data_IF_613531799655
#
_entry.id   IF_613531799655
#
_cell.length_a   1.000
_cell.length_b   1.000
_cell.length_c   1.000
_cell.angle_alpha   90.00
_cell.angle_beta   90.00
_cell.angle_gamma   90.00
#
_symmetry.space_group_name_H-M   'P 1'
#
loop_
_entity.id
_entity.type
_entity.pdbx_description
1 polymer ?
#
# COMPACT_ATOMS: atom_id res chain seq x y z
N UNK A 1 17.82 25.79 0.91
CA UNK A 1 16.94 24.66 0.82
C UNK A 1 17.34 23.74 -0.39
N UNK A 2 18.20 22.26 0.44
CA UNK A 2 18.12 21.17 -0.47
C UNK A 2 17.13 21.18 -1.87
N UNK A 3 17.15 20.87 -3.03
CA UNK A 3 16.08 20.33 -3.75
C UNK A 3 15.58 19.11 -3.25
N UNK A 4 14.26 18.93 -3.49
CA UNK A 4 13.20 17.86 -3.44
C UNK A 4 14.29 16.44 -3.98
N UNK A 5 14.93 16.20 -5.41
CA UNK A 5 15.87 15.98 -6.20
C UNK A 5 17.32 15.08 -4.87
N UNK A 6 17.89 16.81 -5.39
CA UNK A 6 19.17 16.15 -3.82
C UNK A 6 18.23 15.09 -2.97
N UNK A 7 17.53 15.81 -1.95
CA UNK A 7 17.19 15.02 -0.80
C UNK A 7 16.80 13.71 -1.24
N UNK A 8 15.89 13.50 -2.29
CA UNK A 8 15.95 11.82 -2.64
C UNK A 8 17.08 11.05 -3.06
N UNK A 9 18.12 11.58 -3.32
CA UNK A 9 19.16 10.84 -4.19
C UNK A 9 20.31 10.70 -2.27
N UNK A 10 19.69 11.93 -1.12
CA UNK A 10 20.89 11.70 -0.59
C UNK A 10 19.95 10.37 0.95
N UNK A 11 18.72 9.47 0.51
CA UNK A 11 18.08 8.77 1.16
C UNK A 11 18.77 7.52 1.46
N UNK A 12 19.61 6.67 0.23
CA UNK A 12 19.49 5.75 0.38
C UNK A 12 20.86 4.79 1.44
N UNK A 13 21.83 5.70 1.64
CA UNK A 13 22.73 5.35 2.73
C UNK A 13 22.39 5.46 4.03
N UNK A 14 21.04 6.28 4.26
CA UNK A 14 20.01 6.11 5.09
C UNK A 14 19.09 4.97 5.89
N UNK A 15 18.20 4.47 4.31
CA UNK A 15 17.29 3.32 4.73
C UNK A 15 17.98 2.12 4.68
N UNK A 16 17.66 1.12 5.53
CA UNK A 16 18.18 -0.14 6.22
C UNK A 16 17.90 -1.49 4.94
N UNK A 17 16.74 -1.78 5.53
CA UNK A 17 15.65 -2.45 4.63
C UNK A 17 15.17 -2.40 3.00
N UNK A 18 14.94 -0.95 2.95
CA UNK A 18 14.62 -0.30 1.48
C UNK A 18 15.70 0.35 0.77
N UNK A 19 15.49 0.42 -0.57
CA UNK A 19 15.99 0.90 -1.61
C UNK A 19 15.27 1.81 -2.22
N UNK A 20 15.58 3.31 -2.48
CA UNK A 20 14.64 4.00 -3.33
C UNK A 20 14.61 3.61 -4.65
N UNK A 21 13.78 3.91 -5.22
CA UNK A 21 13.38 3.64 -7.42
C UNK A 21 14.15 5.05 -7.61
N UNK A 22 14.40 5.18 -9.23
CA UNK A 22 15.05 6.17 -9.51
C UNK A 22 13.15 6.84 -10.30
N UNK A 23 12.70 8.12 -10.23
CA UNK A 23 11.61 8.73 -10.67
C UNK A 23 12.19 9.40 -12.15
N UNK A 24 11.40 8.83 -13.32
CA UNK A 24 11.10 9.51 -14.80
C UNK A 24 11.00 10.87 -14.48
N UNK A 25 11.76 11.57 -15.45
CA UNK A 25 11.04 13.02 -15.37
C UNK A 25 9.55 13.96 -14.94
N UNK A 26 8.48 12.83 -15.27
CA UNK A 26 7.42 12.57 -15.40
C UNK A 26 6.80 12.38 -13.72
N UNK A 27 7.60 11.64 -13.20
CA UNK A 27 7.64 11.40 -12.19
C UNK A 27 7.78 12.36 -11.13
N UNK A 28 9.24 13.15 -11.41
CA UNK A 28 9.15 14.11 -10.71
C UNK A 28 8.29 15.32 -10.73
N UNK A 29 8.04 15.81 -12.03
CA UNK A 29 6.57 16.96 -12.07
C UNK A 29 5.26 16.32 -11.29
N UNK A 30 4.87 15.15 -11.31
CA UNK A 30 3.89 14.67 -10.61
C UNK A 30 4.54 14.94 -8.62
N UNK A 31 5.60 14.20 -8.28
CA UNK A 31 5.81 14.29 -7.07
C UNK A 31 6.11 15.82 -6.57
N UNK A 32 6.86 17.09 -7.12
CA UNK A 32 6.74 18.31 -6.96
C UNK A 32 5.28 18.87 -6.81
N UNK A 33 4.04 18.53 -7.31
CA UNK A 33 2.89 19.10 -7.31
C UNK A 33 1.98 18.49 -5.82
N UNK A 34 2.66 17.29 -5.69
CA UNK A 34 1.67 16.48 -5.00
C UNK A 34 2.52 17.17 -3.24
N UNK A 35 4.38 17.74 -3.43
CA UNK A 35 4.40 18.32 -2.38
C UNK A 35 3.99 20.06 -2.33
N UNK A 36 3.68 20.53 -3.61
CA UNK A 36 3.22 21.78 -3.36
C UNK A 36 1.61 21.77 -2.62
N UNK A 37 0.78 21.22 -3.27
CA UNK A 37 -0.49 20.60 -3.31
C UNK A 37 -0.79 19.28 -3.06
N UNK A 38 -0.74 18.76 -1.68
CA UNK A 38 -1.16 17.62 -1.54
C UNK A 38 -3.00 17.18 -2.03
N UNK A 39 -3.55 18.00 -2.01
CA UNK A 39 -5.45 17.97 -2.70
C UNK A 39 -5.42 17.68 -3.78
N UNK A 40 -4.17 17.79 -5.05
CA UNK A 40 -4.23 18.18 -6.39
C UNK A 40 -4.70 16.80 -6.98
N UNK A 41 -6.02 16.53 -7.19
CA UNK A 41 -6.64 15.88 -7.90
C UNK A 41 -6.27 15.36 -9.38
N UNK A 42 -5.47 16.06 -10.02
CA UNK A 42 -5.14 15.78 -11.28
C UNK A 42 -4.16 14.34 -10.89
N UNK A 43 -3.03 15.19 -10.45
CA UNK A 43 -1.68 14.63 -9.55
C UNK A 43 -1.90 13.32 -9.27
N UNK A 44 -3.18 12.66 -7.82
CA UNK A 44 -3.38 12.04 -7.89
C UNK A 44 -4.46 10.74 -8.45
N UNK A 45 -4.83 11.11 -9.97
CA UNK A 45 -4.79 10.20 -10.90
C UNK A 45 -4.21 9.49 -11.36
N UNK A 46 -2.50 10.07 -11.44
CA UNK A 46 -1.70 9.35 -11.60
C UNK A 46 -0.93 8.64 -10.80
N UNK A 47 -1.37 8.26 -9.61
CA UNK A 47 -0.82 7.26 -8.41
C UNK A 47 -2.06 5.99 -8.46
N UNK A 48 -1.13 4.94 -8.57
CA UNK A 48 0.28 4.69 -7.16
C UNK A 48 1.36 4.83 -8.19
N UNK A 49 2.10 4.63 -7.69
CA UNK A 49 3.28 5.08 -7.97
C UNK A 49 4.49 4.41 -6.98
N UNK A 50 5.30 3.87 -7.51
CA UNK A 50 6.25 2.65 -6.94
C UNK A 50 7.79 4.06 -6.80
N UNK A 51 7.96 3.93 -5.44
CA UNK A 51 9.05 4.50 -4.71
C UNK A 51 10.09 4.03 -3.92
N UNK A 52 9.57 2.85 -3.68
CA UNK A 52 11.09 2.30 -3.57
C UNK A 52 11.23 -0.21 -3.41
N UNK A 53 11.87 -0.47 -2.96
CA UNK A 53 11.61 -1.68 -3.05
C UNK A 53 12.27 -2.36 -1.74
N UNK A 54 11.83 -3.51 -1.01
CA UNK A 54 12.71 -4.03 -0.20
C UNK A 54 14.04 -4.39 -1.11
N UNK A 55 15.43 -4.19 -0.27
CA UNK A 55 16.26 -4.73 -0.72
C UNK A 55 16.40 -6.02 -0.47
N UNK A 56 17.06 -6.92 -1.64
CA UNK A 56 17.25 -8.42 -1.95
C UNK A 56 17.25 -9.25 -0.52
N UNK A 57 18.25 -9.24 0.47
CA UNK A 57 18.91 -9.71 1.51
C UNK A 57 17.16 -9.74 2.15
N UNK A 58 17.16 -8.52 2.41
CA UNK A 58 16.14 -7.93 3.32
C UNK A 58 14.76 -8.86 3.08
N UNK A 59 13.95 -8.60 2.03
CA UNK A 59 13.21 -9.46 1.07
C UNK A 59 13.11 -11.23 1.35
N UNK A 60 14.75 -11.47 0.94
CA UNK A 60 14.44 -13.00 1.41
C UNK A 60 14.29 -13.59 2.74
N UNK A 61 15.21 -12.53 3.53
CA UNK A 61 14.95 -12.90 5.16
C UNK A 61 13.05 -12.82 5.64
N UNK A 62 12.77 -12.40 5.12
CA UNK A 62 11.27 -12.06 5.63
C UNK A 62 10.24 -12.85 5.03
N UNK A 63 10.38 -13.20 3.88
CA UNK A 63 10.01 -14.80 3.11
C UNK A 63 10.34 -15.33 4.26
N UNK A 64 11.49 -15.93 4.13
CA UNK A 64 11.97 -17.14 4.88
C UNK A 64 11.14 -17.17 6.27
N UNK A 65 11.43 -16.57 6.77
CA UNK A 65 10.79 -16.04 8.11
C UNK A 65 8.86 -16.34 8.17
N UNK A 66 8.39 -15.79 7.22
CA UNK A 66 6.93 -15.98 6.93
C UNK A 66 6.89 -17.42 6.28
N UNK A 67 7.33 -18.18 5.72
CA UNK A 67 7.67 -19.64 5.59
C UNK A 67 7.43 -20.30 6.73
N UNK A 68 7.62 -19.78 7.83
CA UNK A 68 7.44 -20.72 9.15
C UNK A 68 6.36 -20.88 9.77
N UNK A 69 4.95 -20.37 9.16
CA UNK A 69 3.81 -19.96 9.60
C UNK A 69 2.43 -20.36 8.31
N UNK A 70 2.14 -21.30 9.29
CA UNK A 70 0.94 -22.19 8.51
C UNK A 70 -0.72 -21.09 7.78
N UNK A 71 -0.42 -20.27 8.63
CA UNK A 71 -1.98 -19.53 9.00
C UNK A 71 -0.91 -18.22 8.91
N UNK A 72 -2.00 -16.81 8.75
CA UNK A 72 -1.81 -15.67 8.49
C UNK A 72 -1.88 -15.17 9.75
N UNK A 73 -0.78 -14.57 10.17
CA UNK A 73 -1.05 -13.68 11.83
C UNK A 73 -0.96 -12.30 10.71
N UNK A 74 -1.66 -11.61 11.37
CA UNK A 74 -1.85 -9.88 11.04
C UNK A 74 -1.89 -9.89 12.74
N UNK A 75 -1.20 -8.44 12.84
CA UNK A 75 -0.79 -7.37 13.83
C UNK A 75 -0.98 -5.72 13.24
N UNK A 76 -1.80 -5.05 13.91
CA UNK A 76 -1.88 -4.05 14.09
C UNK A 76 -1.14 -3.27 14.77
N UNK A 77 -0.78 -2.00 14.45
CA UNK A 77 0.66 -1.01 14.81
C UNK A 77 -0.20 0.24 15.45
N UNK A 78 0.03 0.70 15.67
CA UNK A 78 -0.51 2.33 16.84
C UNK A 78 0.70 2.89 17.62
N UNK A 79 0.21 3.72 18.26
CA UNK A 79 1.19 4.14 18.86
C UNK A 79 2.15 3.77 20.19
N UNK A 80 0.79 2.75 20.60
CA UNK A 80 1.42 2.07 21.66
C UNK A 80 2.03 0.72 21.66
N UNK A 81 1.40 0.21 20.44
CA UNK A 81 2.65 -1.16 19.62
C UNK A 81 3.92 -1.09 19.62
N UNK A 82 5.04 0.33 20.04
CA UNK A 82 6.09 0.00 20.08
C UNK A 82 6.73 -0.45 21.60
N UNK A 83 5.82 0.06 22.46
CA UNK A 83 6.25 0.24 24.00
C UNK A 83 5.92 -1.57 24.43
N UNK A 84 4.52 -1.98 23.94
CA UNK A 84 4.36 -3.47 23.89
C UNK A 84 5.00 -3.98 23.40
N UNK A 85 5.77 -4.55 22.35
CA UNK A 85 6.38 -5.34 21.42
C UNK A 85 7.78 -5.32 21.62
N UNK A 86 8.52 -4.42 22.51
CA UNK A 86 9.52 -4.09 22.58
C UNK A 86 10.29 -3.74 24.05
N UNK A 87 9.63 -3.53 24.91
CA UNK A 87 9.78 -3.30 26.40
C UNK A 87 9.44 -4.69 27.39
N UNK A 88 9.44 -5.72 26.61
CA UNK A 88 9.72 -6.37 27.55
C UNK A 88 10.57 -8.01 27.31
N UNK A 89 12.00 -7.89 26.37
CA UNK A 89 13.14 -8.42 26.41
C UNK A 89 12.90 -9.06 25.06
N UNK A 90 11.46 -9.94 24.74
CA UNK A 90 11.70 -10.69 23.59
C UNK A 90 10.69 -10.09 22.14
N UNK A 91 11.84 -9.16 21.49
CA UNK A 91 10.74 -8.69 20.44
C UNK A 91 10.55 -10.08 19.37
N UNK A 92 9.79 -10.04 18.72
CA UNK A 92 9.21 -11.20 17.57
C UNK A 92 10.07 -10.81 16.82
N UNK A 93 10.57 -11.81 15.57
CA UNK A 93 11.67 -11.43 14.57
C UNK A 93 10.53 -10.67 13.17
N UNK A 94 9.26 -10.83 13.05
CA UNK A 94 8.71 -9.93 12.57
C UNK A 94 8.59 -8.23 12.39
N UNK A 95 8.24 -8.23 14.23
CA UNK A 95 8.12 -6.92 14.33
C UNK A 95 9.34 -6.33 14.15
N UNK A 96 10.83 -6.48 14.41
CA UNK A 96 11.79 -5.60 14.03
C UNK A 96 12.04 -5.49 12.59
N UNK A 97 11.49 -6.35 11.69
CA UNK A 97 11.69 -5.88 10.31
C UNK A 97 10.67 -4.94 9.97
N UNK A 98 9.25 -5.03 10.65
CA UNK A 98 8.32 -3.41 10.57
C UNK A 98 8.65 -2.53 11.28
N UNK A 99 9.74 -2.70 11.99
CA UNK A 99 10.08 -1.33 12.99
C UNK A 99 11.12 -0.85 11.86
N UNK A 100 12.07 -1.30 10.97
CA UNK A 100 12.72 -0.95 10.36
C UNK A 100 12.02 -0.29 9.02
N UNK A 101 11.44 -1.55 8.76
CA UNK A 101 10.10 -0.80 8.20
C UNK A 101 10.09 0.20 7.84
N UNK A 102 9.22 0.89 9.15
CA UNK A 102 8.55 1.63 9.43
C UNK A 102 9.05 3.34 9.20
N UNK A 103 10.60 2.92 10.12
CA UNK A 103 11.44 3.68 9.88
C UNK A 103 11.82 4.17 8.40
N UNK A 104 12.60 3.34 7.85
CA UNK A 104 12.87 3.99 6.68
C UNK A 104 11.59 4.03 5.68
N UNK A 105 10.50 3.83 5.65
CA UNK A 105 9.10 4.70 5.33
C UNK A 105 9.23 6.14 5.66
N UNK A 106 9.40 6.48 6.74
CA UNK A 106 9.16 7.48 7.47
C UNK A 106 10.43 8.53 6.72
N UNK A 107 11.65 8.13 6.95
CA UNK A 107 12.41 8.86 6.05
C UNK A 107 12.36 9.56 4.54
N UNK A 108 11.59 8.57 3.53
CA UNK A 108 10.79 9.12 2.88
C UNK A 108 10.03 9.72 2.67
N UNK A 109 8.74 9.70 3.60
CA UNK A 109 8.16 10.63 3.62
C UNK A 109 8.41 11.98 4.43
N UNK A 110 9.17 11.80 5.16
CA UNK A 110 9.88 13.11 5.21
C UNK A 110 10.28 14.32 4.03
N UNK A 111 10.74 13.26 3.18
CA UNK A 111 11.07 13.86 2.29
C UNK A 111 10.52 14.05 1.03
N UNK A 112 8.77 13.38 0.68
CA UNK A 112 8.11 13.68 -0.30
C UNK A 112 6.99 14.31 0.20
N UNK A 113 6.48 14.22 1.69
CA UNK A 113 5.39 14.96 2.33
C UNK A 113 5.71 15.52 3.75
N UNK A 114 6.68 16.49 3.56
CA UNK A 114 7.07 16.25 5.06
C UNK A 114 5.89 16.84 6.27
N UNK A 115 4.41 17.41 5.54
CA UNK A 115 3.77 17.53 6.68
C UNK A 115 2.86 16.02 6.98
N UNK A 116 3.18 15.10 6.47
CA UNK A 116 2.29 13.66 7.36
C UNK A 116 2.92 13.34 8.34
N UNK A 117 2.05 12.83 9.31
CA UNK A 117 2.26 12.15 10.15
C UNK A 117 1.96 10.88 10.40
N UNK A 118 2.50 10.08 11.04
CA UNK A 118 2.06 8.12 11.51
C UNK A 118 0.71 8.39 12.26
N UNK A 119 -0.01 7.73 11.38
CA UNK A 119 -0.99 7.57 12.13
C UNK A 119 -2.33 6.32 12.68
N UNK A 120 -1.78 5.19 12.00
CA UNK A 120 -1.93 3.70 12.54
C UNK A 120 -1.60 2.82 10.91
N UNK A 121 -1.02 1.71 11.44
CA UNK A 121 -0.43 0.69 10.55
C UNK A 121 -1.04 -0.72 10.16
N UNK A 122 -0.36 -1.98 10.04
CA UNK A 122 -0.49 -3.25 9.78
C UNK A 122 0.54 -3.97 9.03
N UNK A 123 0.75 -4.76 9.91
CA UNK A 123 1.43 -6.03 9.21
C UNK A 123 0.78 -7.34 8.98
N UNK A 124 1.04 -8.02 7.63
CA UNK A 124 0.37 -9.62 7.72
C UNK A 124 1.36 -10.85 7.36
N UNK A 125 1.49 -11.93 7.70
CA UNK A 125 2.33 -12.54 7.30
C UNK A 125 2.06 -14.30 7.67
N UNK A 126 2.75 -15.10 6.46
CA UNK A 126 2.24 -16.54 7.27
C UNK A 126 2.08 -16.94 5.33
N UNK A 127 1.29 -18.19 5.56
CA UNK A 127 0.57 -18.53 4.39
C UNK A 127 -0.68 -17.97 4.17
N UNK A 128 -0.65 -17.47 2.87
CA UNK A 128 -2.37 -16.89 2.46
C UNK A 128 -3.02 -18.16 1.59
N UNK A 129 -3.99 -18.37 2.35
CA UNK A 129 -4.51 -19.89 1.47
C UNK A 129 -5.76 -19.02 0.87
N UNK A 130 -6.44 -18.90 -0.08
CA UNK A 130 -8.02 -18.99 -0.58
C UNK A 130 -8.84 -20.21 0.03
N UNK A 131 -10.19 -19.94 0.14
CA UNK A 131 -10.92 -18.80 0.18
C UNK A 131 -11.26 -18.12 0.79
N UNK A 132 -10.77 -17.90 2.26
CA UNK A 132 -11.47 -17.14 3.20
C UNK A 132 -10.62 -15.47 3.10
N UNK A 133 -11.71 -14.33 2.53
CA UNK A 133 -11.28 -13.36 2.42
C UNK A 133 -10.98 -12.42 3.32
N UNK A 134 -10.56 -13.16 4.50
CA UNK A 134 -10.16 -12.06 6.06
C UNK A 134 -8.72 -11.96 5.59
N UNK A 135 -7.87 -11.10 4.77
CA UNK A 135 -6.82 -11.05 4.79
C UNK A 135 -6.07 -9.80 4.26
N UNK A 136 -6.45 -9.07 3.54
CA UNK A 136 -6.30 -7.78 2.83
C UNK A 136 -6.94 -6.87 2.05
N UNK A 137 -8.14 -6.00 3.06
CA UNK A 137 -8.83 -5.27 3.29
C UNK A 137 -9.33 -3.98 4.52
N UNK A 138 -8.53 -3.24 4.81
CA UNK A 138 -8.37 -1.55 5.13
C UNK A 138 -9.47 -1.20 4.68
N UNK A 139 -10.92 -1.70 4.66
CA UNK A 139 -11.71 -0.36 4.30
C UNK A 139 -11.27 0.66 4.21
N UNK A 140 -10.97 1.59 3.74
CA UNK A 140 -10.56 3.15 4.25
C UNK A 140 -12.10 3.85 4.24
N UNK A 141 -12.84 3.60 3.29
CA UNK A 141 -14.06 4.14 3.47
C UNK A 141 -15.21 4.13 4.21
N UNK A 142 -14.61 2.90 5.29
CA UNK A 142 -15.80 3.14 6.01
C UNK A 142 -15.79 4.30 7.15
N UNK A 143 -14.47 4.75 7.29
CA UNK A 143 -14.16 6.01 8.28
C UNK A 143 -14.64 7.12 7.76
N UNK A 144 -15.24 7.61 6.82
CA UNK A 144 -15.64 8.69 6.45
C UNK A 144 -16.79 8.59 5.75
N UNK A 145 -18.07 8.51 6.32
CA UNK A 145 -19.62 8.18 5.44
C UNK A 145 -19.53 9.23 4.12
N UNK A 146 -19.13 10.60 4.27
CA UNK A 146 -19.02 11.40 3.12
C UNK A 146 -18.31 11.19 2.60
N UNK A 147 -17.31 10.06 2.49
CA UNK A 147 -15.94 9.56 1.72
C UNK A 147 -16.17 8.99 0.15
N UNK A 148 -17.48 9.46 -0.06
CA UNK A 148 -17.50 8.92 -1.98
C UNK A 148 -16.93 9.52 -2.64
N UNK A 149 -15.91 8.16 -3.22
CA UNK A 149 -15.19 8.28 -4.03
C UNK A 149 -13.79 8.39 -3.73
N UNK A 150 -13.48 7.65 -2.71
CA UNK A 150 -12.08 7.08 -1.95
C UNK A 150 -11.81 6.21 -3.33
N UNK A 151 -10.45 5.99 -3.68
CA UNK A 151 -9.99 4.65 -3.97
C UNK A 151 -10.13 3.29 -3.35
N UNK A 152 -10.25 2.14 -4.37
CA UNK A 152 -10.53 0.92 -3.71
C UNK A 152 -9.09 0.38 -3.31
N UNK A 153 -8.55 -0.05 -3.02
CA UNK A 153 -7.28 -1.67 -2.96
C UNK A 153 -8.01 -2.62 -2.86
N UNK A 154 -8.44 -3.45 -4.26
CA UNK A 154 -8.81 -4.91 -4.79
C UNK A 154 -7.44 -6.02 -4.16
N UNK A 155 -7.70 -7.21 -3.42
CA UNK A 155 -6.73 -7.70 -3.48
C UNK A 155 -7.18 -9.29 -3.63
N UNK A 156 -6.68 -9.14 -4.84
CA UNK A 156 -6.88 -11.11 -5.23
C UNK A 156 -6.19 -12.32 -4.79
N UNK A 157 -6.54 -12.92 -4.07
CA UNK A 157 -5.75 -13.68 -3.21
C UNK A 157 -6.15 -15.41 -4.10
N UNK A 158 -5.53 -15.63 -4.84
CA UNK A 158 -5.41 -16.82 -5.45
C UNK A 158 -4.22 -17.37 -5.74
N UNK A 159 -3.37 -16.56 -6.30
CA UNK A 159 -1.84 -16.02 -6.82
C UNK A 159 -1.64 -14.95 -6.38
N UNK A 160 -1.51 -13.61 -5.73
CA UNK A 160 -0.86 -12.68 -6.02
C UNK A 160 -0.87 -11.48 -6.36
N UNK A 161 -1.92 -11.47 -7.31
CA UNK A 161 -2.77 -10.20 -7.84
C UNK A 161 -2.87 -8.93 -6.54
N UNK A 162 -2.68 -7.81 -6.58
CA UNK A 162 -3.58 -6.89 -5.86
C UNK A 162 -3.31 -5.75 -7.00
N UNK A 163 -5.13 -4.92 -6.88
CA UNK A 163 -5.05 -4.41 -7.42
C UNK A 163 -5.85 -3.40 -6.98
N UNK A 164 -5.65 -2.12 -7.74
CA UNK A 164 -6.06 -0.81 -7.36
C UNK A 164 -6.79 0.10 -8.20
N UNK A 165 -7.93 0.67 -7.42
CA UNK A 165 -9.03 1.25 -8.61
C UNK A 165 -7.88 2.98 -8.33
N UNK A 166 -7.86 3.22 -9.86
CA UNK A 166 -7.53 4.28 -10.35
C UNK A 166 -8.88 5.26 -10.31
N UNK A 167 -8.02 6.82 -10.06
CA UNK A 167 -9.07 7.49 -9.62
C UNK A 167 -10.87 7.85 -8.91
N UNK A 168 -11.90 8.48 -9.30
CA UNK A 168 -12.90 8.44 -8.54
C UNK A 168 -14.08 7.37 -9.04
N UNK A 169 -14.25 6.33 -7.72
CA UNK A 169 -15.09 5.06 -8.18
C UNK A 169 -16.57 5.56 -8.76
N UNK A 170 -17.07 6.41 -8.31
CA UNK A 170 -18.24 6.95 -8.36
C UNK A 170 -18.09 7.83 -9.92
N UNK A 171 -17.43 7.75 -10.65
CA UNK A 171 -17.04 8.72 -11.52
C UNK A 171 -17.31 7.39 -12.92
N UNK A 172 -17.39 5.52 -12.54
CA UNK A 172 -17.05 5.18 -13.37
C UNK A 172 -19.10 4.81 -13.71
N UNK A 173 -19.35 4.01 -14.69
CA UNK A 173 -20.47 3.48 -15.13
C UNK A 173 -20.98 2.43 -14.14
N UNK A 174 -22.83 2.74 -13.71
CA UNK A 174 -23.35 1.54 -12.94
C UNK A 174 -22.39 0.31 -13.20
N UNK A 175 -22.10 -0.46 -14.14
CA UNK A 175 -21.77 -1.84 -14.72
C UNK A 175 -20.62 -2.08 -14.10
N UNK A 176 -19.90 -1.21 -14.48
CA UNK A 176 -17.89 -1.01 -13.48
C UNK A 176 -18.37 -1.05 -12.24
N UNK A 177 -18.87 -0.11 -12.10
CA UNK A 177 -19.17 0.23 -9.98
C UNK A 177 -19.48 -1.35 -9.96
N UNK A 178 -20.57 -2.23 -10.14
CA UNK A 178 -21.26 -3.50 -9.73
C UNK A 178 -20.25 -4.19 -10.22
N UNK A 179 -19.23 -4.26 -10.98
CA UNK A 179 -18.33 -5.42 -11.04
C UNK A 179 -16.87 -4.92 -10.22
N UNK A 180 -16.42 -4.33 -10.08
CA UNK A 180 -15.66 -3.51 -8.71
C UNK A 180 -16.53 -3.98 -7.11
N UNK A 181 -17.55 -3.35 -7.25
CA UNK A 181 -17.69 -4.02 -5.84
C UNK A 181 -17.81 -6.29 -5.78
N UNK A 182 -18.46 -7.03 -6.90
CA UNK A 182 -18.52 -8.09 -6.97
C UNK A 182 -16.45 -8.54 -6.77
N UNK A 183 -15.91 -7.90 -7.51
CA UNK A 183 -14.36 -8.20 -6.93
C UNK A 183 -14.35 -8.02 -5.75
N UNK A 184 -14.71 -6.78 -4.63
CA UNK A 184 -14.42 -6.54 -3.96
C UNK A 184 -14.86 -7.50 -2.48
N UNK A 185 -15.92 -8.20 -3.17
CA UNK A 185 -16.41 -9.17 -1.91
C UNK A 185 -16.44 -11.22 -2.53
N UNK A 186 -15.79 -10.75 -3.65
CA UNK A 186 -15.89 -12.42 -3.98
C UNK A 186 -17.06 -13.04 -3.84
N UNK A 187 -17.91 -13.12 -3.78
CA UNK A 187 -19.23 -13.71 -3.66
C UNK A 187 -19.15 -14.95 -4.97
N UNK A 188 -19.52 -15.79 -5.30
CA UNK A 188 -19.71 -16.89 -6.05
C UNK A 188 -21.02 -16.09 -6.89
N UNK A 189 -20.53 -15.04 -8.11
CA UNK A 189 -21.28 -14.54 -9.02
C UNK A 189 -21.26 -14.93 -10.41
N UNK A 190 -22.05 -15.19 -11.48
CA UNK A 190 -22.11 -14.29 -12.83
C UNK A 190 -22.36 -13.08 -12.57
N UNK A 191 -22.03 -11.87 -13.75
CA UNK A 191 -21.57 -12.56 -15.37
C UNK A 191 -20.14 -12.28 -15.70
N UNK A 192 -19.46 -12.44 -16.75
CA UNK A 192 -18.05 -12.68 -16.87
C UNK A 192 -17.71 -13.32 -15.96
N UNK A 193 -16.50 -14.45 -16.34
CA UNK A 193 -15.91 -15.30 -15.42
C UNK A 193 -15.16 -14.24 -14.69
N UNK A 194 -14.52 -14.11 -13.32
CA UNK A 194 -13.87 -13.44 -12.70
C UNK A 194 -12.52 -13.48 -13.09
N UNK A 195 -12.25 -14.17 -13.98
CA UNK A 195 -11.16 -13.82 -14.83
C UNK A 195 -11.35 -12.86 -15.80
N UNK A 196 -12.19 -13.10 -16.88
CA UNK A 196 -12.52 -12.24 -17.84
C UNK A 196 -13.40 -10.66 -17.36
N UNK A 197 -13.75 -10.72 -16.13
CA UNK A 197 -13.86 -9.29 -15.75
C UNK A 197 -12.99 -8.63 -15.50
N UNK A 198 -11.94 -9.07 -14.72
CA UNK A 198 -10.60 -8.74 -13.94
C UNK A 198 -9.60 -7.98 -15.52
N UNK A 199 -9.29 -9.43 -16.28
CA UNK A 199 -8.67 -8.93 -17.58
C UNK A 199 -9.34 -7.52 -18.46
N UNK A 200 -10.72 -7.37 -18.12
CA UNK A 200 -11.48 -6.49 -19.36
C UNK A 200 -11.04 -5.09 -18.33
N UNK A 201 -10.82 -5.09 -17.24
CA UNK A 201 -11.31 -3.89 -15.70
C UNK A 201 -9.13 -3.23 -16.34
N UNK A 202 -8.36 -4.66 -16.32
CA UNK A 202 -6.74 -4.44 -16.68
C UNK A 202 -6.65 -3.59 -17.74
N UNK A 203 -7.46 -4.14 -19.09
CA UNK A 203 -6.84 -3.12 -20.45
C UNK A 203 -7.85 -2.06 -20.29
N UNK A 204 -8.80 -1.65 -19.31
CA UNK A 204 -9.57 -0.29 -19.53
C UNK A 204 -8.53 0.66 -18.71
N UNK A 205 -7.57 0.00 -18.09
CA UNK A 205 -6.85 1.04 -17.01
C UNK A 205 -7.41 1.37 -16.03
N UNK A 206 -8.43 0.78 -15.21
CA UNK A 206 -9.44 1.09 -14.74
C UNK A 206 -8.85 0.22 -13.30
N UNK A 207 -8.58 -0.89 -13.50
CA UNK A 207 -7.50 -0.99 -12.50
C UNK A 207 -6.24 -1.32 -12.55
N UNK A 208 -5.25 -1.05 -11.64
CA UNK A 208 -3.44 -0.76 -11.49
C UNK A 208 -3.14 -1.61 -11.15
N UNK A 209 -2.15 -2.57 -11.50
CA UNK A 209 -1.62 -3.62 -10.67
C UNK A 209 -0.16 -3.37 -10.21
N UNK A 210 -0.61 -3.38 -8.40
CA UNK A 210 0.59 -2.86 -7.80
C UNK A 210 1.66 -3.93 -7.39
N UNK A 211 3.00 -3.98 -8.45
CA UNK A 211 3.95 -4.52 -8.39
C UNK A 211 4.45 -5.39 -7.56
N UNK A 212 4.57 -6.68 -7.03
CA UNK A 212 5.17 -7.22 -6.08
C UNK A 212 6.87 -6.32 -5.42
N UNK A 213 7.44 -6.29 -4.05
CA UNK A 213 8.23 -6.45 -3.48
C UNK A 213 8.82 -4.49 -3.87
N UNK A 214 7.33 -3.82 -4.26
CA UNK A 214 7.08 -2.46 -3.92
C UNK A 214 6.59 -1.86 -3.30
N UNK A 215 7.34 -0.70 -2.50
CA UNK A 215 6.57 0.20 -1.68
C UNK A 215 6.61 1.19 -2.80
N UNK A 216 4.74 1.20 -2.54
CA UNK A 216 3.85 2.03 -3.81
C UNK A 216 3.61 3.54 -2.97
N UNK A 217 3.61 4.57 -3.62
CA UNK A 217 2.99 6.14 -2.92
C UNK A 217 1.60 6.23 -3.82
N UNK A 218 0.68 6.05 -2.42
CA UNK A 218 -0.84 5.90 -2.69
C UNK A 218 -1.45 7.24 -1.52
N UNK A 219 -2.89 7.49 -2.07
CA UNK A 219 -3.31 8.47 -1.49
C UNK A 219 -5.11 7.31 -1.44
N UNK A 220 -5.26 7.77 -0.32
CA UNK A 220 -6.67 7.59 0.22
C UNK A 220 -7.46 8.62 1.05
N UNK A 221 -8.94 8.85 0.14
CA UNK A 221 -9.61 9.75 0.74
C UNK A 221 -9.13 10.72 -0.35
N UNK A 222 -10.63 11.62 -1.59
CA UNK A 222 -10.08 11.92 -2.11
C UNK A 222 -11.41 13.29 -2.34
N UNK A 223 -11.55 13.76 -1.35
CA UNK A 223 -12.76 14.41 -1.00
C UNK A 223 -13.06 15.58 0.12
N UNK A 224 -12.92 15.07 1.72
CA UNK A 224 -12.80 16.13 2.91
C UNK A 224 -11.73 17.03 3.01
N UNK A 225 -12.21 18.32 3.41
CA UNK A 225 -11.48 19.59 3.57
C UNK A 225 -10.66 19.43 5.02
N UNK A 226 -10.87 18.45 5.33
CA UNK A 226 -10.12 17.67 6.41
C UNK A 226 -8.89 16.55 6.49
N UNK A 227 -8.08 16.72 4.99
CA UNK A 227 -7.65 15.72 4.50
C UNK A 227 -6.52 14.99 5.32
N UNK A 228 -7.01 13.40 5.32
CA UNK A 228 -6.23 12.17 5.61
C UNK A 228 -5.67 12.11 4.60
N UNK A 229 -3.97 11.84 5.25
CA UNK A 229 -3.31 11.30 4.07
C UNK A 229 -3.02 9.82 4.45
N UNK A 230 -4.05 8.66 3.31
CA UNK A 230 -3.73 7.53 3.74
C UNK A 230 -2.68 6.90 2.50
N UNK A 231 -1.01 6.42 3.43
CA UNK A 231 -0.69 5.90 2.30
C UNK A 231 -0.58 4.48 2.55
N UNK A 232 -0.33 3.81 1.43
CA UNK A 232 -0.19 1.92 1.60
C UNK A 232 1.08 1.46 0.78
N UNK A 233 1.61 0.95 1.46
CA UNK A 233 2.70 0.40 1.11
C UNK A 233 2.07 -1.30 1.04
N UNK A 234 2.43 -1.87 0.55
CA UNK A 234 2.39 -3.50 0.26
C UNK A 234 4.12 -3.76 0.16
N UNK A 235 4.87 -4.23 0.68
CA UNK A 235 6.31 -4.95 0.59
C UNK A 235 5.62 -6.15 0.63
N UNK A 236 4.88 -6.57 -0.88
CA UNK A 236 4.44 -7.74 -0.91
C UNK A 236 5.31 -9.40 -1.82
N UNK A 237 4.92 -10.38 -1.67
CA UNK A 237 5.98 -11.14 -1.79
C UNK A 237 6.49 -11.86 -3.11
N UNK A 238 7.53 -12.24 -3.52
CA UNK A 238 7.30 -12.73 -4.61
C UNK A 238 6.88 -13.48 -5.06
N UNK A 239 6.46 -13.43 -6.86
CA UNK A 239 5.46 -14.35 -8.19
C UNK A 239 5.76 -15.62 -7.54
N UNK A 240 4.09 -16.01 -7.30
CA UNK A 240 4.18 -16.91 -7.64
C UNK A 240 3.67 -17.73 -6.02
N UNK A 241 4.23 -17.48 -4.89
CA UNK A 241 4.04 -17.85 -3.76
C UNK A 241 3.14 -17.82 -2.87
N UNK A 242 2.51 -18.69 -1.73
CA UNK A 242 1.64 -19.01 -1.12
C UNK A 242 2.15 -18.25 0.33
N UNK A 243 3.19 -18.21 0.59
CA UNK A 243 3.90 -17.79 1.91
C UNK A 243 3.87 -16.20 1.45
N UNK A 244 4.27 -15.08 2.57
CA UNK A 244 4.25 -14.07 2.13
C UNK A 244 4.33 -13.23 3.52
N UNK A 245 4.66 -11.93 3.46
CA UNK A 245 4.69 -10.62 4.03
C UNK A 245 4.00 -9.10 3.33
N UNK A 246 3.62 -8.57 4.38
CA UNK A 246 2.43 -7.19 3.78
C UNK A 246 2.98 -6.73 4.99
N UNK A 247 3.47 -5.17 4.79
CA UNK A 247 3.78 -4.46 5.60
C UNK A 247 2.49 -3.48 5.19
N UNK A 248 1.88 -1.74 5.98
CA UNK A 248 1.35 -1.47 5.73
C UNK A 248 0.89 0.28 6.78
N UNK A 249 1.58 1.15 6.11
CA UNK A 249 1.59 2.55 7.16
C UNK A 249 0.67 3.40 6.38
N UNK A 250 -0.15 3.94 7.58
CA UNK A 250 -0.58 5.49 7.32
C UNK A 250 -0.32 6.45 7.78
N UNK A 251 -0.63 7.59 7.52
CA UNK A 251 -0.51 9.20 7.50
C UNK A 251 -1.40 9.70 7.75
N UNK A 252 -1.62 11.37 8.16
CA UNK A 252 -2.10 12.28 8.21
C UNK A 252 -1.23 13.39 8.31
N UNK A 253 -1.99 14.29 7.24
CA UNK A 253 -1.59 16.10 7.14
C UNK A 253 -1.91 16.54 8.35
N UNK A 254 -1.30 17.44 8.71
CA UNK A 254 -0.94 18.15 9.69
C UNK A 254 -0.65 19.78 9.18
#
# INVERSE_FOLDING_TARGET
MTSLHQAWVALPPRLKILEPLPFSSDHWSLIERLRENFNDREAHTHLPLPIARLREAASKTIFEHAKQFNDVQTVAVDNSWHLEKFGGGASDTMANYVRLYNNDVDEMMGVLVPSARFRKGHYSYGKFTAPQPHGLHTDHSAEDPEGAGEPICIARIETLGTHYLAGDYKTYGPETQSMLKALRYWIAVPEGAPEDILDELLKLETLKTIPVNRVMLMVAGNGSENTQVTQHIAARPPEGGLHSAFFQRQYKLT
#
